data_IF_928389828562
#
_entry.id   IF_928389828562
#
_cell.length_a   1.000
_cell.length_b   1.000
_cell.length_c   1.000
_cell.angle_alpha   90.00
_cell.angle_beta   90.00
_cell.angle_gamma   90.00
#
_symmetry.space_group_name_H-M   'P 1'
#
loop_
_entity.id
_entity.type
_entity.pdbx_description
1 polymer ?
#
# COMPACT_ATOMS: atom_id res chain seq x y z
N UNK A 1 0.26 12.73 -28.14
CA UNK A 1 -0.15 13.20 -26.73
C UNK A 1 -0.97 14.77 -27.27
N UNK A 2 -2.31 14.29 -27.30
CA UNK A 2 -3.06 15.56 -27.63
C UNK A 2 -3.24 16.33 -26.05
N UNK A 3 -2.86 17.52 -26.36
CA UNK A 3 -2.84 19.00 -25.64
C UNK A 3 -3.72 19.07 -24.08
N UNK A 4 -5.33 18.30 -24.34
CA UNK A 4 -6.32 18.06 -23.48
C UNK A 4 -5.33 16.58 -22.73
N UNK A 5 -5.32 15.43 -23.10
CA UNK A 5 -4.63 14.31 -22.46
C UNK A 5 -3.35 14.85 -21.39
N UNK A 6 -2.24 15.39 -22.14
CA UNK A 6 -1.06 16.13 -21.37
C UNK A 6 -2.41 17.17 -19.53
N UNK A 7 -3.14 17.63 -20.38
CA UNK A 7 -3.88 18.44 -18.83
C UNK A 7 -4.01 17.53 -18.11
N UNK A 8 -5.24 16.47 -18.81
CA UNK A 8 -5.63 15.32 -17.53
C UNK A 8 -4.83 14.80 -16.85
N UNK A 9 -4.11 14.22 -17.46
CA UNK A 9 -2.66 13.52 -16.81
C UNK A 9 -2.03 14.42 -15.09
N UNK A 10 -1.64 16.35 -15.69
CA UNK A 10 -1.06 16.73 -14.67
C UNK A 10 -2.49 16.71 -13.67
N UNK A 11 -3.94 16.96 -14.12
CA UNK A 11 -4.87 17.03 -13.00
C UNK A 11 -4.57 15.46 -12.36
N UNK A 12 -4.23 14.67 -12.63
CA UNK A 12 -4.30 13.07 -12.13
C UNK A 12 -3.26 12.94 -11.38
N UNK A 13 -2.16 13.49 -11.34
CA UNK A 13 -1.14 13.63 -10.50
C UNK A 13 -0.78 14.47 -9.53
N UNK A 14 -1.66 15.68 -9.97
CA UNK A 14 -2.06 16.71 -8.57
C UNK A 14 -3.09 16.15 -7.68
N UNK A 15 -3.81 15.13 -7.96
CA UNK A 15 -5.37 14.77 -7.18
C UNK A 15 -4.81 14.63 -5.93
N UNK A 16 -5.71 15.27 -5.11
CA UNK A 16 -5.38 14.42 -3.48
C UNK A 16 -4.87 13.05 -2.94
N UNK A 17 -5.85 12.35 -4.02
CA UNK A 17 -5.54 10.73 -3.63
C UNK A 17 -4.20 10.08 -4.24
N UNK A 18 -3.85 10.81 -5.04
CA UNK A 18 -2.75 9.93 -6.32
C UNK A 18 -1.70 10.85 -6.04
N UNK A 19 -1.53 12.18 -5.62
CA UNK A 19 -0.07 12.64 -5.29
C UNK A 19 0.78 12.35 -4.32
N UNK A 20 0.54 11.21 -3.94
CA UNK A 20 1.62 9.99 -2.91
C UNK A 20 2.07 9.23 -3.55
N UNK A 21 1.59 8.52 -4.52
CA UNK A 21 2.04 7.76 -6.05
C UNK A 21 3.06 7.91 -6.67
N UNK A 22 3.99 7.37 -6.82
CA UNK A 22 5.48 7.49 -7.79
C UNK A 22 4.72 7.55 -8.85
N UNK A 23 5.16 9.36 -9.61
CA UNK A 23 4.74 9.72 -10.58
C UNK A 23 4.99 8.94 -11.69
N UNK A 24 5.77 8.26 -11.90
CA UNK A 24 6.28 7.29 -13.09
C UNK A 24 5.02 6.42 -13.02
N UNK A 25 4.45 6.05 -11.95
CA UNK A 25 3.79 4.44 -11.97
C UNK A 25 2.94 5.46 -12.08
N UNK A 26 1.71 6.47 -11.96
CA UNK A 26 0.77 7.18 -12.30
C UNK A 26 0.95 7.48 -13.84
N UNK A 27 2.14 7.62 -14.54
CA UNK A 27 2.13 8.03 -16.06
C UNK A 27 1.88 6.62 -16.76
N UNK A 28 2.72 5.72 -16.23
CA UNK A 28 2.66 4.20 -16.67
C UNK A 28 1.19 3.61 -16.95
N UNK A 29 0.26 4.09 -15.59
CA UNK A 29 -1.10 3.51 -15.60
C UNK A 29 -1.59 4.33 -17.07
N UNK A 30 -1.32 5.57 -16.91
CA UNK A 30 -2.33 6.41 -18.10
C UNK A 30 -1.85 5.80 -19.31
N UNK A 31 -0.11 5.80 -19.57
CA UNK A 31 0.11 5.22 -20.65
C UNK A 31 -0.51 3.92 -21.25
N UNK A 32 -0.42 3.19 -20.60
CA UNK A 32 -1.61 1.63 -20.82
C UNK A 32 -2.65 1.78 -21.01
N UNK A 33 -3.85 3.06 -20.28
CA UNK A 33 -5.02 3.36 -20.58
C UNK A 33 -5.00 3.63 -22.39
N UNK A 34 -4.05 4.83 -22.56
CA UNK A 34 -4.49 5.45 -23.78
C UNK A 34 -4.27 4.37 -24.75
N UNK A 35 -3.35 3.15 -24.75
CA UNK A 35 -3.94 2.20 -25.74
C UNK A 35 -4.68 1.30 -25.95
N UNK A 36 -5.66 1.18 -24.71
CA UNK A 36 -6.62 0.75 -24.91
C UNK A 36 -7.77 1.53 -24.99
N UNK A 37 -8.02 3.03 -24.62
CA UNK A 37 -9.39 3.80 -24.85
C UNK A 37 -8.59 5.15 -25.45
N UNK A 38 -9.98 5.64 -26.75
CA UNK A 38 -9.89 6.67 -27.76
C UNK A 38 -9.64 7.71 -27.22
N UNK A 39 -10.75 7.89 -26.38
CA UNK A 39 -11.75 9.21 -25.96
C UNK A 39 -10.58 9.39 -24.57
N UNK A 40 -10.21 10.83 -24.35
CA UNK A 40 -9.59 11.93 -23.10
C UNK A 40 -10.13 10.92 -21.44
N UNK A 41 -11.53 11.36 -21.33
CA UNK A 41 -12.66 10.74 -20.33
C UNK A 41 -12.36 9.32 -20.32
N UNK A 42 -12.65 8.45 -21.41
CA UNK A 42 -12.42 7.36 -20.76
C UNK A 42 -10.85 6.80 -20.63
N UNK A 43 -10.01 7.40 -21.09
CA UNK A 43 -8.86 7.09 -20.46
C UNK A 43 -8.68 7.54 -18.95
N UNK A 44 -9.01 9.19 -18.60
CA UNK A 44 -8.73 9.25 -17.23
C UNK A 44 -9.52 8.44 -16.16
N UNK A 45 -10.75 7.71 -16.51
CA UNK A 45 -11.77 7.11 -15.97
C UNK A 45 -10.69 5.76 -15.61
N UNK A 46 -10.81 4.69 -16.47
CA UNK A 46 -9.75 4.09 -16.60
C UNK A 46 -8.41 4.06 -15.88
N UNK A 47 -7.61 4.99 -15.89
CA UNK A 47 -6.75 5.17 -15.18
C UNK A 47 -7.28 5.58 -13.48
N UNK A 48 -8.06 5.99 -13.30
CA UNK A 48 -8.55 6.20 -11.86
C UNK A 48 -8.82 4.89 -11.22
N UNK A 49 -9.71 4.37 -11.41
CA UNK A 49 -9.72 3.45 -11.67
C UNK A 49 -9.26 2.37 -11.28
N UNK A 50 -7.91 2.33 -12.09
CA UNK A 50 -6.72 1.59 -11.91
C UNK A 50 -5.91 1.97 -10.81
N UNK A 51 -5.49 2.68 -10.70
CA UNK A 51 -5.05 3.26 -9.22
C UNK A 51 -5.54 3.72 -8.20
N UNK A 52 -6.81 3.57 -8.49
CA UNK A 52 -7.74 3.25 -6.78
C UNK A 52 -7.23 1.63 -6.74
N UNK A 53 -7.18 0.85 -7.45
CA UNK A 53 -7.50 -0.54 -7.69
C UNK A 53 -5.85 -1.04 -6.58
N UNK A 54 -4.77 0.36 -6.77
CA UNK A 54 -2.99 -0.08 -6.34
C UNK A 54 -3.54 0.38 -5.24
N UNK A 55 -4.21 1.14 -4.35
CA UNK A 55 -3.89 2.19 -3.58
C UNK A 55 -5.14 1.75 -2.26
N UNK A 56 -6.00 0.94 -2.95
CA UNK A 56 -7.46 1.55 -2.15
C UNK A 56 -7.87 -0.18 -2.20
N UNK A 57 -6.93 -1.08 -2.18
CA UNK A 57 -7.54 -2.13 -2.40
C UNK A 57 -7.16 -3.29 -1.07
N UNK A 58 -6.12 -2.42 -0.28
CA UNK A 58 -5.79 -3.23 1.21
C UNK A 58 -6.36 -1.86 2.20
N UNK A 59 -6.29 -0.98 1.96
CA UNK A 59 -7.09 0.04 3.15
C UNK A 59 -7.89 1.17 2.66
N UNK A 60 -9.11 1.60 3.25
CA UNK A 60 -9.35 2.86 2.66
C UNK A 60 -9.06 3.86 3.72
N UNK A 61 -9.45 5.19 3.33
CA UNK A 61 -8.58 6.69 4.12
C UNK A 61 -8.89 6.81 5.58
N UNK A 62 -9.82 5.93 6.02
CA UNK A 62 -10.54 5.95 7.67
C UNK A 62 -9.16 5.30 7.94
N UNK A 63 -9.16 4.04 7.75
CA UNK A 63 -8.21 2.84 8.11
C UNK A 63 -7.14 3.45 8.13
N UNK A 64 -6.75 3.97 7.41
CA UNK A 64 -4.99 4.48 7.12
C UNK A 64 -5.19 5.61 8.20
N UNK A 65 -5.85 6.38 8.10
CA UNK A 65 -5.83 7.55 9.45
C UNK A 65 -5.57 6.67 10.90
N UNK A 66 -6.87 6.04 10.80
CA UNK A 66 -7.07 4.98 12.33
C UNK A 66 -5.60 4.34 12.11
N UNK A 67 -4.95 3.75 11.30
CA UNK A 67 -3.42 3.21 11.25
C UNK A 67 -2.65 4.14 11.88
N UNK A 68 -2.01 5.31 11.63
CA UNK A 68 -1.31 6.41 12.04
C UNK A 68 -1.50 6.55 13.52
N UNK A 69 -2.95 6.75 13.97
CA UNK A 69 -2.69 6.63 15.56
C UNK A 69 -2.65 5.31 16.27
N UNK A 70 -3.14 4.43 15.43
CA UNK A 70 -2.55 2.90 16.25
C UNK A 70 -0.87 2.89 16.32
N UNK A 71 -0.21 3.00 15.49
CA UNK A 71 1.06 3.27 14.98
C UNK A 71 1.90 4.50 16.12
N UNK A 72 1.67 5.30 16.10
CA UNK A 72 1.51 5.91 17.66
C UNK A 72 1.55 5.79 18.76
N UNK A 73 0.20 5.01 19.20
CA UNK A 73 -0.13 4.69 20.21
C UNK A 73 0.94 3.73 20.63
N UNK A 74 0.59 2.40 19.70
CA UNK A 74 1.87 1.29 19.28
C UNK A 74 3.57 1.45 20.03
N UNK A 75 4.06 2.86 19.02
CA UNK A 75 5.18 3.13 19.48
C UNK A 75 5.71 3.94 20.88
N UNK A 76 4.39 4.60 21.71
CA UNK A 76 4.71 4.72 23.09
C UNK A 76 4.56 3.50 24.07
N UNK A 77 3.41 2.51 23.52
CA UNK A 77 3.46 1.32 24.96
C UNK A 77 4.22 0.29 24.66
N UNK A 78 4.13 -0.08 23.11
CA UNK A 78 5.31 -1.16 22.81
C UNK A 78 4.79 -2.39 23.47
N UNK A 79 3.00 -2.58 23.12
CA UNK A 79 2.34 -3.92 23.83
C UNK A 79 1.95 -4.60 22.38
N UNK A 80 2.09 -6.34 22.66
CA UNK A 80 0.87 -7.42 21.54
C UNK A 80 0.06 -6.71 21.40
N UNK A 81 -0.92 -6.52 21.89
CA UNK A 81 -2.05 -5.97 22.09
C UNK A 81 -1.92 -4.84 20.81
N UNK A 82 -1.09 -3.72 21.13
CA UNK A 82 -1.13 -2.62 20.46
C UNK A 82 -0.42 -2.96 19.07
N UNK A 83 0.15 -3.91 18.65
CA UNK A 83 0.91 -4.62 17.69
C UNK A 83 -0.42 -5.11 16.37
N UNK A 84 -0.98 -6.16 17.44
CA UNK A 84 -2.39 -7.03 17.16
C UNK A 84 -3.50 -5.99 15.83
N UNK A 85 -3.28 -4.89 16.68
CA UNK A 85 -4.25 -3.92 16.25
C UNK A 85 -4.25 -3.28 15.51
N UNK A 86 -2.81 -2.74 15.13
CA UNK A 86 -1.98 -2.15 13.98
C UNK A 86 -1.78 -2.98 12.99
N UNK A 87 -1.74 -4.30 13.02
CA UNK A 87 -1.55 -5.14 12.38
C UNK A 87 -2.99 -5.82 11.50
N UNK A 88 -4.07 -6.23 12.26
CA UNK A 88 -5.28 -5.90 11.91
C UNK A 88 -5.82 -5.01 11.15
N UNK A 89 -5.08 -3.83 10.62
CA UNK A 89 -6.25 -2.51 9.64
C UNK A 89 -5.73 -2.72 8.52
N UNK A 90 -4.45 -3.77 8.11
CA UNK A 90 -4.16 -3.88 6.68
C UNK A 90 -4.46 -5.28 6.07
N UNK A 91 -5.10 -5.45 5.26
CA UNK A 91 -5.99 -6.70 4.71
C UNK A 91 -4.51 -7.91 4.83
N UNK A 92 -3.32 -7.36 4.03
CA UNK A 92 -2.08 -8.21 3.72
C UNK A 92 -1.27 -8.84 5.07
N UNK A 93 -1.63 -7.99 6.06
CA UNK A 93 -0.80 -7.94 7.66
C UNK A 93 -1.80 -8.15 8.64
N UNK A 94 -2.72 -9.04 8.70
CA UNK A 94 -4.19 -9.47 9.17
C UNK A 94 -4.05 -11.03 9.09
N UNK A 95 -3.18 -11.72 7.66
CA UNK A 95 -2.62 -12.54 7.93
C UNK A 95 -1.75 -13.37 8.34
N UNK A 96 -1.52 -12.14 9.33
CA UNK A 96 -0.10 -12.79 10.36
C UNK A 96 -0.69 -12.71 11.79
N UNK A 97 -1.87 -12.90 11.72
CA UNK A 97 -2.63 -13.25 13.43
C UNK A 97 -2.74 -14.55 13.64
N UNK A 98 -3.15 -14.88 14.78
CA UNK A 98 -2.05 -13.96 16.03
C UNK A 98 -0.50 -13.79 15.55
N UNK A 99 0.12 -12.97 16.76
CA UNK A 99 1.52 -12.98 16.53
C UNK A 99 2.07 -14.09 17.29
N UNK A 100 1.97 -15.56 17.54
CA UNK A 100 2.20 -16.69 18.27
C UNK A 100 2.61 -17.13 16.96
N UNK A 101 1.16 -17.49 16.03
CA UNK A 101 1.72 -18.43 14.71
C UNK A 101 2.93 -17.51 14.11
N UNK A 102 2.95 -16.58 13.93
CA UNK A 102 4.47 -15.86 13.38
C UNK A 102 5.25 -16.26 14.44
N UNK A 103 5.36 -16.06 15.07
CA UNK A 103 6.53 -16.47 15.95
C UNK A 103 6.88 -18.01 15.56
N UNK A 104 5.86 -18.69 15.96
CA UNK A 104 6.13 -19.98 15.40
C UNK A 104 6.89 -20.49 13.70
N UNK A 105 6.34 -19.77 12.82
CA UNK A 105 6.69 -19.59 11.43
C UNK A 105 8.30 -18.90 11.47
N UNK A 106 8.67 -17.23 12.49
CA UNK A 106 10.42 -17.35 12.17
C UNK A 106 10.82 -18.36 12.78
N UNK A 107 10.57 -18.79 14.00
CA UNK A 107 11.42 -20.26 14.96
C UNK A 107 11.88 -21.03 13.39
N UNK A 108 10.67 -21.84 12.87
CA UNK A 108 11.34 -22.38 11.66
C UNK A 108 11.76 -22.08 10.34
N UNK A 109 11.99 -20.84 10.49
CA UNK A 109 12.49 -20.18 9.62
C UNK A 109 14.50 -20.23 9.66
N UNK A 110 14.19 -19.63 11.10
CA UNK A 110 15.62 -19.26 11.83
C UNK A 110 16.09 -21.04 12.27
N UNK A 111 15.48 -21.63 12.50
CA UNK A 111 16.27 -23.12 12.56
C UNK A 111 17.04 -23.52 11.06
N UNK A 112 16.68 -23.35 9.90
CA UNK A 112 16.96 -23.70 8.41
C UNK A 112 17.83 -22.79 8.16
N UNK A 113 17.80 -21.62 8.22
CA UNK A 113 18.80 -20.07 8.01
C UNK A 113 19.93 -19.50 9.15
N UNK A 114 19.72 -19.95 10.17
CA UNK A 114 20.20 -19.30 11.20
C UNK A 114 19.34 -18.45 11.82
N UNK A 115 19.96 -17.59 12.76
CA UNK A 115 19.46 -15.64 12.90
C UNK A 115 20.31 -14.53 12.07
N UNK A 116 19.82 -14.14 11.15
CA UNK A 116 20.41 -12.77 10.37
C UNK A 116 20.40 -11.51 11.14
N UNK A 117 21.38 -11.29 10.70
CA UNK A 117 21.77 -9.72 11.50
C UNK A 117 20.93 -8.81 10.84
N UNK A 118 20.41 -9.10 9.62
CA UNK A 118 19.79 -8.08 9.36
C UNK A 118 18.90 -8.59 8.17
N UNK A 119 16.99 -8.03 8.43
CA UNK A 119 16.30 -8.62 7.10
C UNK A 119 15.69 -7.62 6.48
N UNK A 120 15.14 -8.02 5.14
CA UNK A 120 15.05 -6.74 4.45
C UNK A 120 13.23 -7.06 3.98
N UNK A 121 12.68 -6.64 4.41
CA UNK A 121 11.13 -6.92 3.81
C UNK A 121 10.65 -6.19 2.86
N UNK A 122 10.38 -6.89 1.40
CA UNK A 122 10.13 -6.06 0.21
C UNK A 122 8.53 -5.83 0.42
N UNK A 123 8.12 -4.86 0.36
CA UNK A 123 6.51 -4.99 0.00
C UNK A 123 5.44 -5.50 1.07
N UNK A 124 6.30 -5.44 2.28
CA UNK A 124 5.72 -5.69 3.51
C UNK A 124 4.62 -5.21 3.99
N UNK A 125 3.87 -4.36 3.64
CA UNK A 125 2.90 -3.35 3.97
C UNK A 125 2.91 -2.48 5.25
N UNK A 126 2.57 -2.38 6.38
CA UNK A 126 2.37 -2.32 7.65
C UNK A 126 3.57 -3.41 8.43
N UNK A 127 4.47 -3.88 8.00
CA UNK A 127 5.09 -5.13 9.24
C UNK A 127 6.24 -4.35 9.56
N UNK A 128 6.55 -4.54 11.33
CA UNK A 128 6.84 -3.35 11.85
C UNK A 128 8.65 -4.39 11.95
N UNK A 129 7.92 -5.80 12.07
CA UNK A 129 8.59 -6.39 13.07
C UNK A 129 9.84 -7.19 12.10
#
# INVERSE_FOLDING_TARGET
MSDHNEQSLDKLLNAKNYRDICPDTVRRVWTDCEKRYKKAKDVEKAAREALHGITGAFMTPREARQLAWDMQAWHRDNTDVGLERMLGRHTSTRERLPLSDMDAVYDRIFAITGRTRSVLDLACGINPL
#
